data_IF_984605393306
#
_entry.id   IF_984605393306
#
_cell.length_a   1.000
_cell.length_b   1.000
_cell.length_c   1.000
_cell.angle_alpha   90.00
_cell.angle_beta   90.00
_cell.angle_gamma   90.00
#
_symmetry.space_group_name_H-M   'P 1'
#
loop_
_entity.id
_entity.type
_entity.pdbx_description
1 polymer ?
#
# COMPACT_ATOMS: atom_id res chain seq x y z
N UNK A 1 6.05 8.50 8.05
CA UNK A 1 4.61 9.02 7.78
C UNK A 1 3.42 7.84 8.07
N UNK A 2 2.81 8.54 8.76
CA UNK A 2 1.18 8.11 8.68
C UNK A 2 0.56 8.28 7.82
N UNK A 3 0.43 7.30 6.46
CA UNK A 3 -1.00 6.99 5.49
C UNK A 3 -2.19 6.91 5.98
N UNK A 4 -2.20 6.42 7.10
CA UNK A 4 -3.85 5.99 8.07
C UNK A 4 -3.71 6.27 9.36
N UNK A 5 -4.24 7.45 9.67
CA UNK A 5 -3.90 7.90 11.39
C UNK A 5 -5.27 6.44 12.19
N UNK A 6 -6.10 6.61 11.55
CA UNK A 6 -7.17 5.52 12.02
C UNK A 6 -6.44 4.57 12.43
N UNK A 7 -5.66 3.66 11.65
CA UNK A 7 -5.49 2.42 11.91
C UNK A 7 -3.85 1.89 11.99
N UNK A 8 -3.41 3.34 12.40
CA UNK A 8 -1.60 3.54 12.45
C UNK A 8 -1.02 2.64 11.28
N UNK A 9 -1.34 3.19 10.22
CA UNK A 9 -0.79 2.64 8.96
C UNK A 9 0.19 3.38 8.22
N UNK A 10 1.42 2.87 8.73
CA UNK A 10 2.49 3.81 8.31
C UNK A 10 2.93 3.96 6.83
N UNK A 11 3.37 4.78 6.18
CA UNK A 11 4.01 4.99 5.14
C UNK A 11 5.15 3.62 4.47
N UNK A 12 5.69 3.31 5.43
CA UNK A 12 6.47 2.00 5.27
C UNK A 12 5.85 0.97 5.05
N UNK A 13 5.25 0.63 6.14
CA UNK A 13 4.06 -0.47 6.27
C UNK A 13 3.37 -0.45 5.10
N UNK A 14 2.77 0.32 4.31
CA UNK A 14 2.01 0.35 3.00
C UNK A 14 2.78 0.00 1.95
N UNK A 15 4.25 0.42 1.27
CA UNK A 15 5.26 0.54 0.50
C UNK A 15 5.25 -0.94 0.67
N UNK A 16 5.61 -1.48 1.89
CA UNK A 16 6.38 -2.92 2.25
C UNK A 16 5.25 -3.94 1.43
N UNK A 17 4.29 -3.91 2.02
CA UNK A 17 3.08 -4.35 1.28
C UNK A 17 2.97 -4.42 -0.16
N UNK A 18 2.66 -3.47 -0.30
CA UNK A 18 2.18 -3.01 -2.03
C UNK A 18 3.87 -3.85 -2.87
N UNK A 19 5.00 -4.17 -1.97
CA UNK A 19 6.18 -4.23 -2.82
C UNK A 19 5.95 -6.04 -2.85
N UNK A 20 5.77 -6.44 -1.89
CA UNK A 20 5.65 -7.64 -1.59
C UNK A 20 4.36 -8.58 -1.99
N UNK A 21 3.72 -8.00 -2.26
CA UNK A 21 2.19 -8.49 -2.62
C UNK A 21 1.36 -7.98 -4.24
N UNK A 22 1.95 -6.96 -4.61
CA UNK A 22 1.43 -6.38 -5.58
C UNK A 22 -0.03 -6.41 -6.34
N UNK A 23 -0.46 -5.87 -4.95
CA UNK A 23 -1.84 -6.22 -5.44
C UNK A 23 -2.63 -4.74 -6.42
N UNK A 24 -3.68 -5.47 -7.10
CA UNK A 24 -4.13 -4.93 -8.31
C UNK A 24 -5.08 -3.88 -8.48
N UNK A 25 -5.40 -4.06 -7.06
CA UNK A 25 -6.63 -2.95 -6.54
C UNK A 25 -6.86 -2.56 -5.23
N UNK A 26 -7.20 -1.51 -4.96
CA UNK A 26 -7.42 -0.89 -3.38
C UNK A 26 -8.19 -2.26 -2.85
N UNK A 27 -9.59 -2.74 -3.07
CA UNK A 27 -9.89 -3.76 -2.57
C UNK A 27 -8.95 -4.69 -1.89
N UNK A 28 -7.75 -5.42 -3.14
CA UNK A 28 -7.37 -6.20 -2.51
C UNK A 28 -6.21 -5.78 -1.63
N UNK A 29 -5.72 -4.55 -1.95
CA UNK A 29 -4.75 -4.12 -0.60
C UNK A 29 -5.36 -3.03 0.55
N UNK A 30 -6.72 -3.17 0.91
CA UNK A 30 -8.00 -3.08 1.94
C UNK A 30 -7.85 -4.50 2.86
N UNK A 31 -7.32 -5.59 1.89
CA UNK A 31 -7.58 -6.80 2.60
C UNK A 31 -6.28 -7.12 3.40
N UNK A 32 -4.92 -6.75 3.02
CA UNK A 32 -3.59 -6.80 3.33
C UNK A 32 -3.39 -6.01 4.24
N UNK A 33 -4.03 -4.67 4.53
CA UNK A 33 -3.40 -3.10 5.13
C UNK A 33 -4.52 -2.75 5.30
N UNK A 34 -5.09 -2.71 6.92
CA UNK A 34 -6.27 -2.15 7.57
C UNK A 34 -6.45 -0.34 6.76
N UNK A 35 -6.84 -0.41 5.57
CA UNK A 35 -7.09 1.30 5.15
C UNK A 35 -8.07 1.83 5.12
N UNK A 36 -8.47 3.19 5.26
CA UNK A 36 -9.77 2.93 4.28
C UNK A 36 -11.56 2.59 5.17
N UNK A 37 -11.17 2.26 6.29
CA UNK A 37 -12.15 0.98 6.92
C UNK A 37 -13.04 2.19 8.19
N UNK A 38 -12.30 3.05 8.22
CA UNK A 38 -13.27 4.37 9.42
C UNK A 38 -13.57 5.45 8.89
N UNK A 39 -12.80 6.31 8.68
CA UNK A 39 -13.05 7.68 7.86
C UNK A 39 -12.41 8.16 6.74
N UNK A 40 -11.98 6.71 6.23
CA UNK A 40 -11.69 6.93 4.29
C UNK A 40 -10.65 7.89 4.25
N UNK A 41 -9.68 9.14 5.17
CA UNK A 41 -9.07 9.94 4.08
C UNK A 41 -8.09 9.54 3.55
N UNK A 42 -6.96 8.20 4.35
CA UNK A 42 -6.38 8.00 3.80
C UNK A 42 -6.35 7.18 2.09
N UNK A 43 -7.60 7.01 2.06
CA UNK A 43 -7.89 6.10 0.49
C UNK A 43 -6.75 6.93 -0.79
N UNK A 44 -7.11 8.32 -0.77
CA UNK A 44 -6.84 8.84 -2.10
C UNK A 44 -5.08 8.54 -2.67
N UNK A 45 -4.26 8.91 -0.84
CA UNK A 45 -2.60 8.93 -0.85
C UNK A 45 -2.53 7.54 -0.52
N UNK A 46 -2.97 6.40 -0.11
CA UNK A 46 -2.64 5.10 0.28
C UNK A 46 -2.89 4.76 -1.72
N UNK A 47 -3.58 4.97 -2.01
CA UNK A 47 -3.95 4.68 -4.06
C UNK A 47 -2.71 5.28 -4.85
N UNK A 48 -2.43 6.54 -4.69
CA UNK A 48 -1.32 6.98 -4.88
C UNK A 48 0.43 6.59 -5.25
N UNK A 49 0.56 6.19 -3.57
CA UNK A 49 1.44 5.25 -2.72
C UNK A 49 1.74 4.02 -3.78
N UNK A 50 0.79 3.21 -3.95
CA UNK A 50 0.40 2.14 -4.68
C UNK A 50 1.12 2.03 -5.81
N UNK A 51 0.30 2.95 -6.46
CA UNK A 51 0.34 3.10 -7.81
C UNK A 51 2.10 3.62 -8.44
N UNK A 52 2.44 4.40 -7.28
CA UNK A 52 3.74 4.71 -7.23
C UNK A 52 4.84 3.86 -7.39
N UNK A 53 4.51 2.90 -5.99
CA UNK A 53 5.50 1.77 -5.47
C UNK A 53 5.27 0.46 -7.00
N UNK A 54 4.16 0.56 -7.61
CA UNK A 54 4.05 -0.42 -8.54
C UNK A 54 4.45 -0.47 -9.68
N UNK A 55 4.83 1.34 -9.84
CA UNK A 55 5.54 1.95 -11.48
C UNK A 55 6.85 1.47 -11.05
N UNK A 56 7.43 1.59 -9.91
CA UNK A 56 8.50 1.65 -9.52
C UNK A 56 9.30 0.46 -8.65
N UNK A 57 8.71 -0.51 -9.15
CA UNK A 57 8.52 -1.98 -8.95
C UNK A 57 10.17 -2.28 -9.52
N UNK A 58 11.52 -2.16 -8.89
CA UNK A 58 12.53 -2.41 -9.75
C UNK A 58 12.62 -4.12 -10.51
N UNK A 59 12.77 -4.26 -11.24
CA UNK A 59 12.52 -5.82 -11.88
C UNK A 59 13.70 -7.22 -10.74
N UNK A 60 12.77 -6.90 -9.91
CA UNK A 60 13.82 -8.40 -9.14
C UNK A 60 13.67 -9.53 -9.67
N UNK A 61 15.02 -9.92 -9.97
CA UNK A 61 15.76 -10.75 -10.41
C UNK A 61 15.07 -11.80 -9.62
N UNK A 62 14.77 -13.00 -9.80
CA UNK A 62 14.69 -14.18 -8.74
C UNK A 62 16.13 -14.29 -8.36
N UNK A 63 15.92 -14.33 -7.26
CA UNK A 63 17.88 -14.97 -6.25
C UNK A 63 17.18 -16.45 -6.13
N UNK A 64 17.84 -17.51 -6.74
CA UNK A 64 17.93 -19.00 -7.01
C UNK A 64 17.74 -18.95 -5.51
#
# INVERSE_FOLDING_TARGET
MYVCLCNAVSDKTLREVVRRYQPKSMQQLRQLVPIGKQCGKCVRFAREIMEDELQNVPPYKEIA
#
